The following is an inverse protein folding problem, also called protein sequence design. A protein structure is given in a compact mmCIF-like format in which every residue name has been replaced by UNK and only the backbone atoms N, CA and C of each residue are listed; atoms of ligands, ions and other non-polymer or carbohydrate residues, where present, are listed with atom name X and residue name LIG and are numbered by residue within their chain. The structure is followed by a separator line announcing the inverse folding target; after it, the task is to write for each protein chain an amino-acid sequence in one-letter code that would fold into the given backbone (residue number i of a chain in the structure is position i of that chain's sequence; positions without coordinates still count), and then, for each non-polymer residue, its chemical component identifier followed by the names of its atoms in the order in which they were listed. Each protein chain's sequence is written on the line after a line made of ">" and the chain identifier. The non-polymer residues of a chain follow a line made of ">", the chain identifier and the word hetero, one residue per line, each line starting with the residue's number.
data_IF_636213193281
#
_entry.id   IF_636213193281
#
_cell.length_a   1.000
_cell.length_b   1.000
_cell.length_c   1.000
_cell.angle_alpha   90.00
_cell.angle_beta   90.00
_cell.angle_gamma   90.00
#
_symmetry.space_group_name_H-M   'P 1'
#
loop_
_entity.id
_entity.type
_entity.pdbx_description
1 polymer ?
#
# COMPACT_ATOMS: atom_id res chain seq x y z
N UNK A 1 25.35 -57.90 32.17
CA UNK A 1 25.29 -56.72 30.49
C UNK A 1 24.02 -57.57 30.21
N UNK A 2 22.64 -56.56 30.31
CA UNK A 2 21.93 -56.75 29.41
C UNK A 2 21.56 -56.40 28.53
N UNK A 3 21.63 -56.41 27.38
CA UNK A 3 21.02 -55.86 25.96
C UNK A 3 19.61 -54.93 26.09
N UNK A 4 19.38 -53.74 26.35
CA UNK A 4 18.20 -53.45 26.19
C UNK A 4 18.22 -53.20 24.28
N UNK A 5 18.04 -54.03 23.75
CA UNK A 5 17.11 -54.34 22.09
C UNK A 5 16.00 -54.06 22.91
N UNK A 6 15.22 -53.22 22.03
CA UNK A 6 15.55 -52.29 20.73
C UNK A 6 13.92 -52.20 19.99
N UNK A 7 12.89 -52.15 20.35
CA UNK A 7 11.65 -51.79 19.88
C UNK A 7 11.44 -50.13 20.65
N UNK A 8 12.17 -49.25 20.64
CA UNK A 8 11.67 -47.77 20.51
C UNK A 8 10.84 -47.83 19.30
N UNK A 9 9.94 -48.12 19.62
CA UNK A 9 8.16 -48.57 18.63
C UNK A 9 8.65 -47.14 17.85
N UNK A 10 8.51 -47.27 16.42
CA UNK A 10 8.41 -45.99 15.05
C UNK A 10 7.92 -45.35 15.58
N UNK A 11 6.70 -44.76 16.23
CA UNK A 11 5.31 -44.30 16.67
C UNK A 11 6.31 -43.32 17.81
N UNK A 12 7.22 -43.49 18.71
CA UNK A 12 7.75 -42.77 19.26
C UNK A 12 8.94 -41.63 18.72
N UNK A 13 9.43 -42.04 17.73
CA UNK A 13 10.99 -41.32 16.77
C UNK A 13 9.60 -40.18 16.27
N UNK A 14 8.41 -40.80 15.53
CA UNK A 14 7.82 -40.27 14.40
C UNK A 14 6.96 -38.74 15.22
N UNK A 15 7.14 -39.39 17.18
CA UNK A 15 6.18 -38.32 17.87
C UNK A 15 7.53 -37.12 18.18
N UNK A 16 8.65 -37.59 18.40
CA UNK A 16 9.98 -36.49 18.63
C UNK A 16 9.77 -35.08 17.17
N UNK A 17 9.95 -36.03 16.25
CA UNK A 17 10.27 -35.67 14.87
C UNK A 17 8.88 -34.76 14.47
N UNK A 18 7.58 -34.66 14.58
CA UNK A 18 6.18 -34.03 14.61
C UNK A 18 6.75 -32.74 15.76
N UNK A 19 7.14 -33.12 17.33
CA UNK A 19 7.13 -32.19 18.23
C UNK A 19 8.32 -31.34 18.29
N UNK A 20 9.36 -31.22 17.41
CA UNK A 20 10.81 -30.52 17.04
C UNK A 20 10.01 -29.86 15.66
N UNK A 21 9.23 -30.28 14.95
CA UNK A 21 8.80 -29.47 13.52
C UNK A 21 7.99 -28.45 14.02
N UNK A 22 7.13 -28.86 16.01
CA UNK A 22 6.15 -27.82 15.89
C UNK A 22 6.72 -26.37 16.48
N UNK A 23 7.85 -27.45 17.32
CA UNK A 23 8.61 -26.16 18.17
C UNK A 23 9.02 -25.46 17.04
N UNK A 24 9.59 -25.71 16.07
CA UNK A 24 10.98 -25.24 15.26
C UNK A 24 10.12 -24.18 14.56
N UNK A 25 8.76 -24.32 13.67
CA UNK A 25 7.42 -23.63 13.42
C UNK A 25 7.65 -22.19 14.44
N UNK A 26 7.63 -22.59 15.34
CA UNK A 26 6.98 -21.87 16.25
C UNK A 26 7.97 -20.71 16.86
N UNK A 27 9.34 -20.92 16.58
CA UNK A 27 10.50 -20.35 16.84
C UNK A 27 10.51 -19.27 15.40
N UNK A 28 10.59 -20.22 14.19
CA UNK A 28 9.92 -19.20 12.64
C UNK A 28 8.80 -18.09 12.34
N UNK A 29 7.93 -18.54 13.09
CA UNK A 29 6.96 -17.47 13.60
C UNK A 29 7.69 -16.87 14.67
N UNK A 30 8.05 -15.63 13.85
CA UNK A 30 8.30 -14.62 14.94
C UNK A 30 7.40 -14.26 15.53
N UNK A 31 7.82 -13.18 16.66
CA UNK A 31 6.22 -12.87 17.43
C UNK A 31 5.48 -12.29 16.50
N UNK A 32 4.45 -12.49 16.51
CA UNK A 32 3.05 -12.18 15.62
C UNK A 32 2.78 -11.05 16.53
N UNK A 33 3.42 -9.62 15.55
CA UNK A 33 2.66 -8.31 15.69
C UNK A 33 0.93 -8.48 15.54
N UNK A 34 0.29 -8.42 16.46
CA UNK A 34 -0.85 -7.80 16.79
C UNK A 34 -1.15 -6.95 15.82
N UNK A 35 -1.42 -7.07 15.02
CA UNK A 35 -2.13 -5.72 14.18
C UNK A 35 -2.80 -4.64 15.09
N UNK A 36 -2.07 -3.81 15.63
CA UNK A 36 -2.29 -3.02 16.53
C UNK A 36 -3.47 -1.49 15.62
N UNK A 37 -3.13 -1.36 14.72
CA UNK A 37 -3.68 -0.70 13.84
C UNK A 37 -4.31 -0.75 12.63
N UNK A 38 -5.57 -0.74 12.33
CA UNK A 38 -6.23 -0.80 11.16
C UNK A 38 -6.86 -0.11 10.67
N UNK A 39 -6.94 0.20 9.19
CA UNK A 39 -7.54 1.00 8.23
C UNK A 39 -8.41 0.18 7.06
N UNK A 40 -9.93 1.44 7.58
CA UNK A 40 -10.91 0.52 6.88
C UNK A 40 -11.17 1.57 5.71
N UNK A 41 -11.11 1.27 4.26
CA UNK A 41 -11.77 2.18 3.01
C UNK A 41 -12.47 1.50 2.58
N UNK A 42 -13.78 2.44 3.05
CA UNK A 42 -15.12 1.91 2.09
C UNK A 42 -15.33 1.45 0.56
N UNK A 43 -14.66 2.70 0.12
CA UNK A 43 -14.89 2.99 -1.41
C UNK A 43 -13.50 3.10 -1.97
N UNK A 44 -13.06 2.35 -2.83
CA UNK A 44 -11.28 2.90 -3.25
C UNK A 44 -11.49 3.42 -4.62
N UNK A 45 -12.81 3.55 -5.38
CA UNK A 45 -12.92 4.49 -5.97
C UNK A 45 -13.66 5.35 -6.20
N UNK A 46 -13.15 6.91 -6.67
CA UNK A 46 -13.40 7.98 -5.83
C UNK A 46 -13.58 8.57 -7.35
N UNK A 47 -14.60 9.24 -7.51
CA UNK A 47 -14.73 9.98 -8.97
C UNK A 47 -13.86 11.57 -8.00
N UNK A 48 -13.37 12.92 -9.27
CA UNK A 48 -12.95 13.79 -8.08
C UNK A 48 -13.49 14.58 -8.45
N UNK A 49 -13.97 15.18 -7.07
CA UNK A 49 -15.19 16.52 -6.50
C UNK A 49 -15.82 15.87 -6.19
N UNK A 50 -16.00 13.92 -5.36
CA UNK A 50 -16.44 13.67 -4.31
C UNK A 50 -15.28 13.39 -3.24
N UNK A 51 -15.89 13.49 -1.74
CA UNK A 51 -15.06 12.87 -0.54
C UNK A 51 -14.90 11.82 -0.55
N UNK A 52 -13.62 11.24 -0.19
CA UNK A 52 -13.21 10.11 0.14
C UNK A 52 -12.88 10.30 1.94
N UNK A 53 -13.99 9.16 2.61
CA UNK A 53 -13.92 8.41 3.83
C UNK A 53 -13.13 7.63 3.88
N UNK A 54 -12.56 7.55 5.24
CA UNK A 54 -11.40 6.16 5.56
C UNK A 54 -11.43 6.46 7.26
N UNK A 55 -12.10 5.63 7.40
CA UNK A 55 -11.84 5.14 8.91
C UNK A 55 -10.62 4.47 9.95
N UNK A 56 -9.86 4.80 10.68
CA UNK A 56 -8.46 4.33 11.41
C UNK A 56 -8.47 3.87 12.59
N UNK A 57 -8.27 2.67 13.22
CA UNK A 57 -8.13 3.02 14.75
C UNK A 57 -7.11 2.17 14.82
N UNK A 58 -6.55 2.53 16.02
CA UNK A 58 -5.50 1.75 16.70
C UNK A 58 -5.71 1.65 18.64
N UNK A 59 -5.76 0.37 18.68
CA UNK A 59 -5.57 -0.05 20.19
C UNK A 59 -4.44 -0.51 20.56
N UNK A 60 -4.53 0.25 21.73
CA UNK A 60 -3.32 0.36 22.37
C UNK A 60 -3.45 -0.45 24.08
N UNK A 61 -2.57 -1.68 23.99
CA UNK A 61 -3.32 -2.78 25.34
C UNK A 61 -2.17 -1.61 26.22
N UNK A 62 -2.55 -1.86 27.35
CA UNK A 62 -2.30 -1.91 28.89
C UNK A 62 -1.05 -2.38 28.78
N UNK A 63 -0.20 -3.69 28.60
CA UNK A 63 0.75 -4.14 28.90
C UNK A 63 2.24 -3.57 27.91
N UNK A 64 1.60 -2.61 26.85
CA UNK A 64 2.27 -2.64 26.01
C UNK A 64 3.03 -0.71 25.91
N UNK A 65 2.41 -0.69 27.11
CA UNK A 65 3.20 0.83 27.55
C UNK A 65 3.97 2.08 26.42
N UNK A 66 2.76 2.14 25.34
CA UNK A 66 3.38 2.50 24.27
C UNK A 66 3.11 4.23 24.09
N UNK A 67 3.88 4.88 24.13
CA UNK A 67 2.88 6.45 24.13
C UNK A 67 3.28 6.59 22.12
N UNK A 68 2.04 7.23 21.93
CA UNK A 68 2.16 7.53 20.85
C UNK A 68 1.70 9.21 20.83
N UNK A 69 2.53 9.52 20.09
CA UNK A 69 2.93 11.43 20.02
C UNK A 69 2.10 11.72 18.77
N UNK A 70 1.99 11.17 17.58
CA UNK A 70 1.30 11.74 16.44
C UNK A 70 0.83 10.45 15.19
N UNK A 71 -0.12 11.13 14.41
CA UNK A 71 -0.48 9.83 13.55
C UNK A 71 -0.23 10.83 12.20
N UNK A 72 0.78 10.10 11.33
CA UNK A 72 0.79 10.45 9.50
C UNK A 72 -0.35 9.65 8.42
N UNK A 73 -1.44 10.39 8.12
CA UNK A 73 -1.87 9.92 6.83
C UNK A 73 -0.90 10.12 5.84
N UNK A 74 -0.79 9.21 5.35
CA UNK A 74 0.55 9.24 3.67
C UNK A 74 -0.34 8.69 2.08
N UNK A 75 -0.30 9.31 1.62
CA UNK A 75 -0.95 8.66 0.24
C UNK A 75 -0.07 8.88 -0.83
N UNK A 76 0.98 7.93 -1.29
CA UNK A 76 1.85 7.65 -2.48
C UNK A 76 1.40 7.69 -3.64
N UNK A 77 0.95 8.45 -4.56
CA UNK A 77 0.43 8.29 -5.73
C UNK A 77 1.24 9.29 -7.18
N UNK A 78 0.54 9.95 -7.98
CA UNK A 78 0.64 10.89 -9.11
C UNK A 78 1.71 12.34 -8.22
N UNK A 79 0.80 12.65 -6.95
CA UNK A 79 1.75 13.50 -6.00
C UNK A 79 1.25 12.81 -4.80
N UNK A 80 2.35 13.06 -4.01
CA UNK A 80 2.89 12.56 -2.94
C UNK A 80 1.58 13.53 -1.50
N UNK A 81 1.01 12.97 -0.66
CA UNK A 81 0.21 13.44 -0.07
C UNK A 81 0.41 13.42 1.58
N UNK A 82 0.88 14.48 2.29
CA UNK A 82 1.12 13.55 3.95
C UNK A 82 0.15 14.71 4.81
N UNK A 83 -0.36 14.10 5.31
CA UNK A 83 -1.12 14.71 6.74
C UNK A 83 -0.40 14.70 7.95
N UNK A 84 0.02 14.99 8.98
CA UNK A 84 0.56 14.73 10.16
C UNK A 84 -0.49 15.53 11.36
N UNK A 85 -0.82 15.01 12.40
CA UNK A 85 -1.95 15.20 13.18
C UNK A 85 -1.42 14.48 14.78
N UNK A 86 -1.95 15.31 16.05
CA UNK A 86 -1.93 14.68 17.07
C UNK A 86 -3.00 14.36 17.28
N UNK A 87 -3.00 13.17 18.36
CA UNK A 87 -3.48 11.88 19.16
C UNK A 87 -5.23 12.95 19.56
N UNK A 88 -5.46 14.01 19.09
CA UNK A 88 -6.59 14.55 19.45
C UNK A 88 -7.26 15.40 18.03
N UNK A 89 -6.96 14.54 17.03
CA UNK A 89 -7.00 15.05 15.60
C UNK A 89 -6.59 16.06 15.23
N UNK A 90 -5.85 17.00 16.29
CA UNK A 90 -5.44 18.67 15.51
C UNK A 90 -4.50 18.57 14.50
N UNK A 91 -4.32 18.98 13.42
CA UNK A 91 -3.57 19.06 12.27
C UNK A 91 -1.95 19.96 12.91
N UNK A 92 -1.21 19.16 13.01
CA UNK A 92 0.26 19.53 13.40
C UNK A 92 1.01 20.01 12.03
N UNK A 93 0.61 19.32 10.62
CA UNK A 93 1.16 20.17 9.32
C UNK A 93 0.22 20.61 8.31
N UNK A 94 0.24 20.94 7.15
CA UNK A 94 -0.44 21.27 6.37
C UNK A 94 -1.17 20.20 5.91
N UNK A 95 -2.01 19.66 6.57
CA UNK A 95 -3.07 18.70 5.90
C UNK A 95 -4.17 19.47 4.76
N UNK A 96 -3.84 19.99 3.48
CA UNK A 96 -4.20 20.51 2.50
C UNK A 96 -5.25 19.88 2.17
N UNK A 97 -6.59 19.65 2.29
CA UNK A 97 -7.64 18.94 1.68
C UNK A 97 -8.15 17.95 2.58
N UNK A 98 -7.73 17.19 3.69
CA UNK A 98 -7.54 16.43 4.02
C UNK A 98 -8.08 17.09 5.90
N UNK A 99 -9.34 16.31 6.20
CA UNK A 99 -9.72 16.69 7.59
C UNK A 99 -9.70 15.70 8.54
N UNK A 100 -9.62 15.85 9.53
CA UNK A 100 -9.54 14.65 10.43
C UNK A 100 -10.47 14.63 11.52
N UNK A 101 -11.37 13.74 11.76
CA UNK A 101 -12.23 13.81 12.48
C UNK A 101 -12.03 12.38 14.02
N UNK A 102 -11.58 13.01 15.27
CA UNK A 102 -11.37 12.31 16.50
C UNK A 102 -12.96 11.48 16.43
N UNK A 103 -13.20 10.25 15.97
CA UNK A 103 -14.39 9.32 16.80
C UNK A 103 -14.22 8.76 18.69
N UNK A 104 -13.29 8.17 18.69
CA UNK A 104 -12.92 7.97 20.01
C UNK A 104 -13.09 9.59 21.05
N UNK A 105 -13.55 8.98 22.52
CA UNK A 105 -13.87 9.29 23.44
C UNK A 105 -12.26 9.35 24.42
N UNK A 106 -11.39 8.26 23.95
CA UNK A 106 -9.93 8.23 24.97
C UNK A 106 -8.87 9.21 24.36
N UNK A 107 -8.40 9.95 25.59
CA UNK A 107 -7.34 10.57 25.28
C UNK A 107 -6.19 10.28 25.89
N UNK A 108 -5.01 10.19 25.30
CA UNK A 108 -3.80 9.70 25.43
C UNK A 108 -2.64 10.66 26.60
N UNK A 109 -3.53 10.51 27.45
CA UNK A 109 -3.18 11.56 28.23
C UNK A 109 -3.15 10.54 29.51
N UNK A 110 -1.72 9.56 29.30
CA UNK A 110 -1.12 9.02 30.17
C UNK A 110 0.03 10.09 31.56
N UNK A 111 -0.30 11.13 31.60
CA UNK A 111 -0.40 11.74 31.87
C UNK A 111 0.26 11.55 33.66
N UNK A 112 1.31 12.02 33.99
CA UNK A 112 2.09 12.02 35.52
C UNK A 112 1.10 12.34 36.53
N UNK A 113 0.58 11.93 36.77
CA UNK A 113 -0.64 12.49 38.03
C UNK A 113 0.56 13.06 38.92
N UNK A 114 -0.49 14.33 39.26
CA UNK A 114 0.27 14.77 40.31
C UNK A 114 0.36 14.17 41.80
N UNK A 115 0.18 13.00 41.72
CA UNK A 115 0.23 12.40 42.75
C UNK A 115 1.24 12.45 44.03
N UNK A 116 1.46 13.09 45.04
CA UNK A 116 2.03 12.85 45.97
C UNK A 116 2.68 11.59 46.43
N UNK A 117 2.70 11.07 45.52
CA UNK A 117 3.10 9.30 45.38
C UNK A 117 4.70 9.84 45.63
N UNK A 118 5.34 9.52 46.38
CA UNK A 118 7.20 9.54 46.57
C UNK A 118 7.60 8.16 44.99
N UNK A 119 7.32 8.91 44.17
CA UNK A 119 8.00 7.81 43.13
C UNK A 119 9.36 8.04 42.92
N UNK A 120 10.08 7.89 44.11
CA UNK A 120 11.64 8.41 44.33
C UNK A 120 12.31 6.90 43.98
N UNK A 121 12.54 6.95 42.60
CA UNK A 121 13.29 5.81 42.13
C UNK A 121 12.53 6.03 40.27
N UNK A 122 14.04 6.10 39.49
CA UNK A 122 14.40 5.89 38.50
C UNK A 122 13.93 5.17 37.27
N UNK A 123 12.18 4.98 37.50
CA UNK A 123 11.13 3.92 36.71
C UNK A 123 9.71 4.51 36.74
N UNK A 124 9.40 4.41 35.38
CA UNK A 124 7.97 5.21 35.31
C UNK A 124 7.04 4.43 36.39
N UNK A 125 6.17 5.31 36.88
CA UNK A 125 5.52 4.69 37.92
C UNK A 125 4.13 3.92 37.77
N UNK A 126 4.28 3.08 36.59
CA UNK A 126 3.26 2.21 36.12
C UNK A 126 3.58 1.01 36.44
N UNK A 127 4.17 0.97 38.07
CA UNK A 127 4.81 0.21 38.53
C UNK A 127 3.92 -0.71 39.72
N UNK A 128 3.47 -2.49 39.31
CA UNK A 128 3.27 -3.20 40.69
C UNK A 128 1.97 -3.03 42.29
N UNK A 129 1.91 -2.08 42.61
CA UNK A 129 1.57 -1.28 43.85
C UNK A 129 1.00 -0.27 44.12
N UNK A 130 1.19 0.67 42.83
CA UNK A 130 1.02 2.25 42.78
C UNK A 130 -0.88 2.24 42.53
N UNK A 131 -2.12 2.54 43.16
CA UNK A 131 -3.57 2.61 42.53
C UNK A 131 -3.54 3.90 41.53
N UNK A 132 -2.75 3.84 40.74
CA UNK A 132 -2.94 4.83 40.01
C UNK A 132 -3.67 4.29 38.28
N UNK A 133 -5.32 5.42 38.91
CA UNK A 133 -6.24 4.74 38.27
C UNK A 133 -6.58 4.18 36.69
N UNK A 134 -4.74 5.35 35.97
CA UNK A 134 -5.05 4.70 34.73
C UNK A 134 -4.17 3.81 33.83
N UNK A 135 -3.30 2.94 34.57
CA UNK A 135 -2.27 2.33 34.26
C UNK A 135 -2.86 1.01 33.46
N UNK A 136 -4.06 0.88 33.39
CA UNK A 136 -4.80 -0.76 33.47
C UNK A 136 -5.48 -0.56 32.41
N UNK A 137 -5.50 1.03 31.59
CA UNK A 137 -6.63 0.64 30.46
C UNK A 137 -6.46 0.90 29.84
N UNK A 138 -7.02 -0.23 28.58
CA UNK A 138 -6.98 0.18 27.01
C UNK A 138 -7.65 0.86 26.20
N UNK A 139 -6.69 1.81 25.66
CA UNK A 139 -7.24 3.04 24.90
C UNK A 139 -7.04 2.41 22.94
N UNK A 140 -8.33 3.16 23.13
CA UNK A 140 -8.74 2.99 21.54
C UNK A 140 -9.15 4.21 20.89
N UNK A 141 -8.14 4.42 20.03
CA UNK A 141 -8.22 6.10 19.12
C UNK A 141 -8.54 5.20 17.80
N UNK A 142 -9.48 6.09 17.52
CA UNK A 142 -10.88 5.68 16.09
C UNK A 142 -10.65 7.08 15.78
N UNK A 143 -10.16 7.19 14.54
CA UNK A 143 -10.56 8.48 13.73
C UNK A 143 -11.09 8.29 12.04
N UNK A 144 -11.93 9.37 11.67
CA UNK A 144 -12.13 9.41 10.32
C UNK A 144 -11.81 10.82 9.57
N UNK A 145 -11.13 9.89 8.19
CA UNK A 145 -10.14 10.40 7.43
C UNK A 145 -11.34 11.41 6.30
N UNK A 146 -11.31 12.94 6.29
CA UNK A 146 -12.25 13.12 4.98
C UNK A 146 -11.06 13.91 4.31
N UNK A 147 -11.11 13.27 2.91
CA UNK A 147 -10.15 14.16 1.61
C UNK A 147 -11.32 14.50 0.71
N UNK A 148 -11.32 15.85 0.56
CA UNK A 148 -11.41 16.56 -0.95
C UNK A 148 -10.60 15.93 -2.24
N UNK A 149 -11.13 15.56 -2.83
CA UNK A 149 -10.51 14.90 -3.83
C UNK A 149 -10.58 15.95 -5.07
N UNK A 150 -10.62 17.40 -4.90
CA UNK A 150 -10.83 18.19 -6.30
C UNK A 150 -9.49 18.91 -6.29
N UNK A 151 -8.62 18.75 -5.04
CA UNK A 151 -6.97 19.20 -4.84
C UNK A 151 -6.11 18.46 -5.54
N UNK A 152 -6.62 16.79 -5.82
CA UNK A 152 -5.77 15.98 -6.06
C UNK A 152 -5.83 15.44 -7.83
N UNK A 153 -4.95 14.92 -8.36
CA UNK A 153 -4.77 14.92 -10.02
C UNK A 153 -5.27 13.04 -9.91
N UNK A 154 -5.64 12.92 -10.70
CA UNK A 154 -6.30 11.42 -11.35
C UNK A 154 -5.35 10.60 -11.06
N UNK A 155 -5.42 9.29 -10.40
CA UNK A 155 -4.22 8.23 -10.41
C UNK A 155 -4.77 7.22 -9.39
N UNK A 156 -3.65 6.12 -9.23
CA UNK A 156 -3.58 5.44 -8.48
C UNK A 156 -3.24 5.87 -7.07
N UNK A 157 -3.18 5.71 -5.68
CA UNK A 157 -2.67 6.36 -4.62
C UNK A 157 -2.43 5.41 -3.61
N UNK A 158 -1.53 4.88 -3.15
CA UNK A 158 -0.95 3.56 -2.12
C UNK A 158 -1.04 4.34 -0.67
N UNK A 159 -2.17 4.10 -0.04
CA UNK A 159 -2.32 4.47 1.37
C UNK A 159 -1.89 4.11 2.40
N UNK A 160 -1.00 4.72 3.44
CA UNK A 160 -0.37 4.33 4.72
C UNK A 160 -1.07 5.18 5.59
N UNK A 161 -1.14 4.69 6.97
CA UNK A 161 -1.22 5.15 8.04
C UNK A 161 -0.11 4.63 9.18
N UNK A 162 0.51 6.37 9.71
CA UNK A 162 1.95 5.95 10.03
C UNK A 162 1.48 6.21 11.76
N UNK A 163 1.86 5.21 13.03
CA UNK A 163 1.65 6.03 14.04
C UNK A 163 3.36 6.46 14.79
N UNK A 164 3.40 7.34 15.08
CA UNK A 164 5.04 7.98 15.52
C UNK A 164 4.63 7.76 17.38
N UNK A 165 5.43 6.33 17.21
CA UNK A 165 5.59 6.19 18.94
C UNK A 165 7.16 6.27 19.65
N UNK A 166 7.29 5.99 20.98
CA UNK A 166 8.30 6.26 21.79
C UNK A 166 8.75 5.05 21.49
N UNK A 167 8.26 3.89 20.65
CA UNK A 167 9.15 2.87 20.18
C UNK A 167 9.70 2.82 18.79
N UNK A 168 9.45 3.92 17.95
CA UNK A 168 9.27 3.88 16.34
C UNK A 168 8.28 4.42 15.94
N UNK A 169 8.29 4.68 14.16
CA UNK A 169 7.31 4.23 13.39
C UNK A 169 6.49 3.19 13.83
N UNK A 170 5.51 2.99 14.05
CA UNK A 170 4.74 2.07 13.52
C UNK A 170 3.93 2.00 12.32
N UNK A 171 4.00 1.18 11.14
CA UNK A 171 3.22 1.85 9.66
C UNK A 171 2.33 0.50 9.46
N UNK A 172 0.73 0.99 9.00
CA UNK A 172 -0.22 0.14 8.13
C UNK A 172 -0.25 0.97 6.98
N UNK A 173 -0.46 -0.55 5.81
CA UNK A 173 -0.80 -0.01 4.61
C UNK A 173 -2.19 0.22 4.43
N UNK A 174 -2.94 0.54 3.85
CA UNK A 174 -4.06 0.68 3.63
C UNK A 174 -4.79 -0.07 2.17
N UNK A 175 -5.78 -0.32 1.82
CA UNK A 175 -6.21 -0.20 -0.04
C UNK A 175 -5.62 0.59 -0.50
N UNK A 176 -5.51 0.31 -1.82
CA UNK A 176 -5.06 1.32 -2.96
C UNK A 176 -6.26 1.84 -3.31
N UNK A 177 -6.23 3.53 -3.39
CA UNK A 177 -7.39 4.58 -4.00
C UNK A 177 -7.29 5.17 -5.35
N UNK A 178 -8.28 5.00 -6.10
CA UNK A 178 -8.16 5.45 -7.53
C UNK A 178 -8.52 6.59 -7.19
N UNK A 179 -8.60 8.11 -7.70
CA UNK A 179 -9.07 8.94 -8.30
C UNK A 179 -9.44 8.86 -9.58
N UNK A 180 -10.74 9.05 -10.08
CA UNK A 180 -10.95 8.95 -11.49
C UNK A 180 -11.72 10.50 -11.57
N UNK A 181 -11.50 11.28 -13.13
CA UNK A 181 -11.80 11.66 -13.25
C UNK A 181 -13.24 11.84 -14.08
N UNK A 182 -14.14 12.85 -14.12
CA UNK A 182 -15.28 12.93 -14.98
C UNK A 182 -15.57 12.48 -16.10
N UNK A 183 -16.37 11.73 -16.68
CA UNK A 183 -16.57 11.22 -17.95
C UNK A 183 -15.52 10.68 -18.59
N UNK A 184 -14.77 9.80 -17.79
CA UNK A 184 -13.49 8.83 -18.35
C UNK A 184 -13.85 7.91 -19.24
N UNK A 185 -14.62 8.06 -20.18
CA UNK A 185 -14.70 6.72 -21.48
C UNK A 185 -13.89 6.61 -22.04
N UNK A 186 -13.13 5.25 -22.29
CA UNK A 186 -12.60 4.92 -23.43
C UNK A 186 -13.14 3.95 -24.14
N UNK A 187 -13.87 4.13 -25.29
CA UNK A 187 -14.90 3.65 -26.34
C UNK A 187 -14.33 2.69 -26.98
N UNK A 188 -12.93 2.23 -27.44
CA UNK A 188 -12.22 1.83 -27.70
C UNK A 188 -10.19 2.21 -27.62
N UNK A 189 -9.11 1.41 -27.89
CA UNK A 189 -7.93 2.56 -28.05
C UNK A 189 -6.90 1.12 -28.25
N UNK A 190 -6.53 1.54 -29.35
CA UNK A 190 -5.42 0.63 -30.21
C UNK A 190 -3.78 1.64 -30.14
N UNK A 191 -2.42 0.89 -29.66
CA UNK A 191 -1.74 1.48 -29.13
C UNK A 191 -0.62 0.43 -29.66
N UNK A 192 0.51 0.99 -30.46
CA UNK A 192 1.65 0.53 -30.74
C UNK A 192 3.05 1.27 -30.24
N UNK A 193 3.27 1.06 -29.43
CA UNK A 193 4.99 1.86 -29.16
C UNK A 193 6.18 1.37 -28.95
N UNK A 194 7.37 2.05 -29.56
CA UNK A 194 8.51 1.07 -29.60
C UNK A 194 9.61 2.76 -28.75
N UNK A 195 10.74 1.71 -28.50
CA UNK A 195 12.23 2.21 -27.72
C UNK A 195 11.66 2.87 -26.45
N UNK A 196 11.98 3.95 -25.96
CA UNK A 196 11.98 4.37 -24.56
C UNK A 196 13.47 3.70 -23.73
N UNK A 197 13.16 4.43 -22.45
CA UNK A 197 13.75 3.40 -21.22
C UNK A 197 12.93 2.74 -20.61
N UNK A 198 13.47 1.59 -20.30
CA UNK A 198 12.95 0.54 -19.43
C UNK A 198 13.71 0.08 -18.03
N UNK A 199 13.64 0.61 -16.96
CA UNK A 199 14.17 -0.36 -15.63
C UNK A 199 12.95 -1.55 -14.99
N UNK A 200 13.69 -2.55 -14.77
CA UNK A 200 12.99 -3.34 -14.25
C UNK A 200 14.06 -3.97 -12.56
N UNK A 201 12.91 -3.55 -11.48
CA UNK A 201 13.68 -3.93 -10.08
C UNK A 201 15.49 -3.47 -10.35
N UNK A 202 15.96 -2.33 -10.74
CA UNK A 202 16.77 -1.81 -11.20
C UNK A 202 18.27 -2.52 -12.59
N UNK A 203 17.34 -2.98 -12.87
CA UNK A 203 17.64 -3.78 -14.19
C UNK A 203 17.24 -2.76 -15.41
N UNK A 204 18.00 -2.07 -16.01
CA UNK A 204 17.71 -1.08 -17.23
C UNK A 204 17.94 -2.14 -18.10
N UNK A 205 16.81 -1.62 -19.52
CA UNK A 205 16.66 -2.57 -20.47
C UNK A 205 16.01 -1.99 -21.66
N UNK A 206 17.04 -0.68 -21.87
CA UNK A 206 16.58 0.44 -22.79
C UNK A 206 16.83 -0.01 -23.67
N UNK A 207 16.38 0.78 -25.05
CA UNK A 207 16.65 0.16 -26.34
C UNK A 207 15.91 -0.41 -27.62
N UNK A 208 14.91 -1.41 -27.03
CA UNK A 208 14.15 -2.19 -28.03
C UNK A 208 12.90 -2.50 -26.90
N UNK A 209 12.28 -1.65 -26.75
CA UNK A 209 11.45 -1.79 -25.84
C UNK A 209 10.31 -2.02 -27.17
N UNK A 210 9.10 -2.64 -26.87
CA UNK A 210 7.63 -3.00 -28.17
C UNK A 210 6.81 -3.18 -27.04
N UNK A 211 5.63 -1.90 -27.06
CA UNK A 211 4.32 -2.15 -26.10
C UNK A 211 2.99 -2.07 -27.32
N UNK A 212 2.34 -2.92 -26.97
CA UNK A 212 1.23 -3.29 -28.10
C UNK A 212 0.02 -3.16 -27.05
N UNK A 213 -1.19 -2.74 -27.48
CA UNK A 213 -2.06 -2.34 -26.23
C UNK A 213 -3.39 -2.27 -26.96
N UNK A 214 -4.67 -2.78 -26.31
CA UNK A 214 -6.16 -2.59 -27.35
C UNK A 214 -6.71 -2.68 -26.27
N UNK A 215 -7.64 -1.93 -25.69
CA UNK A 215 -9.18 -1.73 -25.91
C UNK A 215 -10.15 -1.83 -26.72
N UNK A 216 -10.79 -3.00 -26.87
CA UNK A 216 -11.94 -3.38 -27.66
C UNK A 216 -12.83 -2.31 -27.76
N UNK A 217 -13.88 -2.03 -28.79
CA UNK A 217 -15.15 -0.98 -29.09
C UNK A 217 -15.91 -1.66 -28.05
N UNK A 218 -16.41 -1.24 -27.01
CA UNK A 218 -17.86 -1.22 -26.18
C UNK A 218 -17.86 -2.34 -25.27
N UNK A 219 -17.46 -2.31 -24.04
CA UNK A 219 -17.16 -2.67 -23.22
C UNK A 219 -17.22 -4.17 -23.52
N UNK A 220 -17.08 -5.20 -24.57
CA UNK A 220 -16.79 -6.47 -25.17
C UNK A 220 -15.69 -6.94 -24.04
N UNK A 221 -14.94 -6.44 -24.13
CA UNK A 221 -13.88 -7.22 -22.92
C UNK A 221 -13.00 -6.37 -22.08
N UNK A 222 -12.48 -6.40 -21.37
CA UNK A 222 -10.95 -5.61 -20.51
C UNK A 222 -10.28 -5.52 -21.59
N UNK A 223 -9.85 -4.35 -21.48
CA UNK A 223 -8.33 -4.00 -23.04
C UNK A 223 -7.48 -5.10 -22.43
N UNK A 224 -6.50 -5.69 -23.00
CA UNK A 224 -5.13 -6.16 -22.90
C UNK A 224 -4.01 -5.53 -23.52
N UNK A 225 -2.63 -5.51 -23.15
CA UNK A 225 -1.48 -5.05 -23.20
C UNK A 225 -0.32 -6.09 -23.06
N UNK A 226 0.44 -6.19 -24.05
CA UNK A 226 1.80 -6.74 -23.56
C UNK A 226 2.92 -5.53 -23.68
N UNK A 227 4.11 -5.66 -23.49
CA UNK A 227 5.01 -5.02 -23.24
C UNK A 227 6.57 -5.88 -23.39
N UNK A 228 7.18 -6.07 -24.49
CA UNK A 228 8.36 -6.91 -24.28
C UNK A 228 9.55 -5.87 -24.82
N UNK A 229 11.21 -6.34 -24.13
CA UNK A 229 12.30 -5.49 -24.42
C UNK A 229 13.36 -6.38 -24.13
N UNK A 230 14.04 -6.62 -24.65
CA UNK A 230 15.37 -7.25 -24.51
C UNK A 230 16.77 -6.06 -24.61
N UNK A 231 17.96 -6.74 -23.77
CA UNK A 231 19.29 -6.02 -24.08
C UNK A 231 19.95 -7.59 -23.79
N UNK A 232 20.67 -7.49 -24.67
CA UNK A 232 21.61 -8.91 -24.51
C UNK A 232 20.93 -9.72 -24.77
N UNK A 233 21.17 -11.10 -23.94
CA UNK A 233 20.47 -12.10 -23.40
C UNK A 233 19.38 -12.03 -22.34
N UNK A 234 18.83 -11.05 -22.13
CA UNK A 234 18.30 -10.73 -21.00
C UNK A 234 16.29 -10.31 -21.66
N UNK A 235 15.72 -11.03 -21.64
CA UNK A 235 14.09 -10.95 -22.09
C UNK A 235 13.63 -10.41 -20.96
N UNK A 236 12.58 -9.36 -21.23
CA UNK A 236 11.40 -9.16 -20.06
C UNK A 236 10.31 -8.54 -21.43
N UNK A 237 9.28 -9.41 -20.83
CA UNK A 237 7.65 -9.74 -20.95
C UNK A 237 6.86 -8.88 -20.08
N UNK A 238 6.29 -7.88 -20.29
CA UNK A 238 5.01 -7.82 -19.21
C UNK A 238 3.60 -7.91 -19.81
N UNK A 239 2.64 -8.89 -19.71
CA UNK A 239 1.17 -9.21 -20.09
C UNK A 239 0.24 -8.33 -18.79
N UNK A 240 -0.18 -7.47 -19.74
CA UNK A 240 -1.48 -7.00 -18.77
C UNK A 240 -2.81 -6.74 -19.23
N UNK A 241 -3.60 -6.61 -18.26
CA UNK A 241 -5.02 -6.84 -18.32
C UNK A 241 -5.45 -5.13 -17.80
N UNK A 242 -6.61 -4.10 -18.67
CA UNK A 242 -6.85 -2.98 -18.26
C UNK A 242 -8.05 -3.19 -16.97
N UNK A 243 -8.06 -2.50 -16.16
CA UNK A 243 -8.46 -2.45 -14.97
C UNK A 243 -8.95 -1.26 -15.04
N UNK A 244 -9.00 -0.37 -14.87
CA UNK A 244 -9.77 1.04 -15.55
C UNK A 244 -8.94 2.25 -16.19
N UNK A 245 -10.17 2.96 -16.48
CA UNK A 245 -9.92 4.21 -17.20
C UNK A 245 -9.79 5.43 -15.84
N UNK A 246 -8.52 5.91 -15.36
CA UNK A 246 -8.66 7.07 -14.45
C UNK A 246 -9.01 8.53 -14.81
N UNK A 247 -8.25 8.75 -16.49
CA UNK A 247 -8.59 10.04 -17.05
C UNK A 247 -8.79 9.25 -18.47
N UNK A 248 -9.11 10.46 -19.09
CA UNK A 248 -9.14 10.16 -20.48
C UNK A 248 -10.31 11.45 -21.20
N UNK A 249 -9.12 12.54 -21.48
CA UNK A 249 -8.87 14.31 -22.48
C UNK A 249 -8.42 13.84 -23.35
N UNK A 250 -8.56 15.14 -24.38
CA UNK A 250 -8.13 15.29 -25.93
C UNK A 250 -6.56 15.24 -25.70
N UNK A 251 -5.50 15.59 -23.99
CA UNK A 251 -4.31 15.65 -24.30
C UNK A 251 -3.71 14.26 -23.71
N UNK A 252 -4.50 13.56 -22.58
CA UNK A 252 -3.85 12.15 -22.37
C UNK A 252 -4.38 11.23 -21.30
N UNK A 253 -4.61 9.94 -21.77
CA UNK A 253 -5.46 9.14 -21.06
C UNK A 253 -4.44 8.44 -19.65
N UNK A 254 -5.24 8.27 -19.04
CA UNK A 254 -4.57 7.78 -17.75
C UNK A 254 -5.47 6.06 -17.16
N UNK A 255 -4.59 5.28 -17.86
CA UNK A 255 -5.15 3.44 -17.41
C UNK A 255 -4.32 2.54 -16.67
N UNK A 256 -4.95 2.51 -15.85
CA UNK A 256 -4.65 1.42 -14.45
C UNK A 256 -4.71 -0.11 -14.90
N UNK A 257 -3.62 -0.37 -14.95
CA UNK A 257 -3.76 -2.02 -15.44
C UNK A 257 -2.92 -3.10 -14.22
N UNK A 258 -3.55 -4.25 -14.85
CA UNK A 258 -2.97 -5.35 -14.04
C UNK A 258 -2.45 -6.43 -14.71
N UNK A 259 -1.51 -7.05 -14.29
CA UNK A 259 -0.38 -7.83 -15.07
C UNK A 259 0.25 -8.92 -14.11
N UNK A 260 1.20 -9.62 -15.18
CA UNK A 260 2.70 -9.96 -14.51
C UNK A 260 3.39 -9.86 -15.52
N UNK A 261 4.72 -9.82 -14.77
CA UNK A 261 6.22 -9.31 -15.49
C UNK A 261 6.69 -10.85 -15.50
N UNK A 262 8.06 -10.91 -16.34
CA UNK A 262 8.76 -12.20 -16.51
C UNK A 262 10.32 -11.49 -16.70
N UNK A 263 11.53 -11.94 -16.56
CA UNK A 263 12.69 -11.47 -16.64
C UNK A 263 13.15 -12.98 -17.00
N UNK A 264 13.52 -13.39 -18.02
CA UNK A 264 14.56 -14.19 -18.53
C UNK A 264 13.26 -15.75 -18.62
N UNK A 265 13.70 -16.57 -17.50
CA UNK A 265 12.95 -17.69 -17.52
C UNK A 265 12.04 -17.73 -16.10
N UNK A 266 12.14 -17.28 -15.32
CA UNK A 266 11.53 -17.03 -14.10
C UNK A 266 10.15 -16.92 -13.87
N UNK A 267 9.67 -17.18 -12.81
CA UNK A 267 7.97 -17.31 -12.85
C UNK A 267 7.50 -15.60 -12.76
N UNK A 268 6.24 -15.45 -12.98
CA UNK A 268 5.50 -14.43 -13.60
C UNK A 268 5.51 -13.94 -11.79
N UNK A 269 5.71 -12.16 -11.56
CA UNK A 269 5.53 -11.58 -10.74
C UNK A 269 4.47 -10.52 -11.20
N UNK A 270 3.77 -10.66 -10.04
CA UNK A 270 2.34 -9.98 -10.22
C UNK A 270 2.62 -8.06 -10.28
N UNK A 271 2.02 -7.26 -11.29
CA UNK A 271 2.52 -6.04 -11.37
C UNK A 271 1.14 -5.18 -11.66
N UNK A 272 0.74 -4.51 -10.29
CA UNK A 272 -0.23 -3.32 -10.92
C UNK A 272 0.48 -1.75 -11.57
N UNK A 273 0.26 -1.27 -12.45
CA UNK A 273 0.63 -0.04 -13.20
C UNK A 273 0.02 1.01 -13.63
N UNK A 274 0.48 2.08 -13.90
CA UNK A 274 -0.77 3.03 -14.74
C UNK A 274 0.43 3.55 -15.60
N UNK A 275 -0.29 3.18 -17.23
CA UNK A 275 -0.30 3.63 -18.10
C UNK A 275 -0.48 5.18 -18.72
N UNK A 276 0.37 5.65 -18.89
CA UNK A 276 0.15 7.57 -19.34
C UNK A 276 0.47 7.34 -20.81
N UNK A 277 -0.61 7.65 -21.57
CA UNK A 277 -0.45 7.86 -23.14
C UNK A 277 -0.62 9.45 -23.18
N UNK A 278 0.39 10.24 -23.49
CA UNK A 278 0.77 11.57 -23.77
C UNK A 278 0.14 11.54 -25.18
N UNK A 279 -1.19 11.95 -25.55
CA UNK A 279 -1.66 12.03 -27.53
C UNK A 279 -1.13 13.38 -28.06
N UNK A 280 -0.61 14.49 -27.24
CA UNK A 280 0.08 15.62 -27.77
C UNK A 280 1.27 14.94 -28.37
N UNK A 281 2.35 14.69 -27.58
CA UNK A 281 3.78 14.28 -27.96
C UNK A 281 3.87 12.85 -28.63
N UNK A 282 2.85 12.08 -28.44
CA UNK A 282 2.45 10.43 -29.12
C UNK A 282 3.31 9.91 -28.60
N UNK A 283 3.61 10.21 -26.43
CA UNK A 283 4.58 9.33 -26.12
C UNK A 283 3.45 8.48 -24.95
N UNK A 284 3.83 7.13 -24.69
CA UNK A 284 3.56 6.26 -23.44
C UNK A 284 4.54 5.94 -22.34
N UNK A 285 4.79 6.49 -21.12
CA UNK A 285 4.53 5.76 -20.25
C UNK A 285 4.11 4.45 -18.85
N UNK A 286 5.14 3.90 -18.40
CA UNK A 286 4.40 3.01 -17.47
C UNK A 286 4.98 3.04 -15.98
N UNK A 287 3.91 3.98 -15.32
CA UNK A 287 4.66 3.88 -13.85
C UNK A 287 4.49 2.71 -12.79
N UNK A 288 4.77 1.61 -12.32
CA UNK A 288 4.87 0.52 -11.70
C UNK A 288 5.52 0.80 -9.76
N UNK A 289 5.04 -0.71 -9.38
CA UNK A 289 6.33 -0.39 -8.54
C UNK A 289 7.33 -1.17 -8.59
N UNK A 290 7.79 -1.98 -9.51
CA UNK A 290 9.32 -2.64 -9.91
C UNK A 290 8.92 -2.04 -11.39
N UNK A 291 8.15 -1.59 -12.17
CA UNK A 291 8.42 -1.37 -13.63
C UNK A 291 8.59 0.50 -13.94
N UNK A 292 9.26 0.56 -14.35
CA UNK A 292 8.96 1.56 -14.91
C UNK A 292 9.75 1.97 -16.28
N UNK A 293 8.76 2.34 -17.53
CA UNK A 293 8.84 2.89 -18.84
C UNK A 293 8.57 4.27 -18.81
N UNK A 294 9.65 5.01 -19.77
CA UNK A 294 9.52 6.33 -20.17
C UNK A 294 9.79 6.61 -21.66
N UNK A 295 9.10 7.63 -22.22
CA UNK A 295 9.53 8.09 -23.94
C UNK A 295 9.53 7.36 -24.45
N UNK A 296 8.38 6.04 -24.85
CA UNK A 296 8.23 5.04 -25.74
C UNK A 296 7.35 6.25 -26.96
N UNK A 297 7.58 6.07 -27.64
CA UNK A 297 7.55 6.90 -29.14
C UNK A 297 6.43 5.92 -29.55
N UNK A 298 5.07 6.36 -29.93
CA UNK A 298 3.63 6.32 -30.40
C UNK A 298 4.01 6.10 -32.05
N UNK A 299 3.92 4.97 -32.48
CA UNK A 299 3.81 4.61 -33.93
C UNK A 299 2.27 4.38 -34.45
N UNK A 300 1.68 4.13 -33.32
CA UNK A 300 0.24 3.88 -34.11
C UNK A 300 -0.59 4.16 -32.94
N UNK A 301 -1.57 4.92 -33.38
CA UNK A 301 -2.95 5.35 -32.14
C UNK A 301 -4.11 5.24 -32.68
N UNK A 302 -4.92 4.87 -32.72
CA UNK A 302 -6.79 4.92 -32.86
C UNK A 302 -7.63 4.68 -31.68
N UNK A 303 -8.60 5.28 -31.99
CA UNK A 303 -9.98 5.05 -31.13
C UNK A 303 -9.82 5.56 -29.90
N UNK A 304 -7.94 6.34 -29.06
CA UNK A 304 -8.39 6.16 -27.66
C UNK A 304 -8.72 8.26 -27.20
N UNK A 305 -9.90 8.62 -28.45
CA UNK A 305 -10.91 9.62 -28.11
C UNK A 305 -11.23 9.86 -26.79
N UNK A 306 -11.51 10.80 -26.31
CA UNK A 306 -12.72 10.99 -24.84
C UNK A 306 -14.03 10.76 -26.05
N UNK A 307 -15.06 10.46 -25.20
CA UNK A 307 -16.60 10.44 -25.55
C UNK A 307 -16.99 11.97 -25.12
#
# INVERSE_FOLDING_TARGET
>A
MQKLGGEWGRSKVLALTMTIGILATLFFIGPIKAEIMNVFIGETDITIGEQLYFDVSMIIDKTDMMNVSSFIVDLAGPVSITCNFDTEGNKISSCVGIDVLKLSNDTMNFHDGYGYGYCSGYGSCCGVYGYGYNCNKTVNLTYQIIINTTLYPAGSYKTYFIALTNKGPIKTQGKNINFIENGTILESCSIRAKDGSLLVDGLDLDGNGKLNFNVPKSNAALGRGTLVAQKGNTRFTYKFRVEKILKNDEQKSLILVDGSYKVRRQDGINEESVLELDKQNNLININGTTIHVQGMEVNFLRGCEPI
#
